data_IF_457908312359
#
_entry.id   IF_457908312359
#
_cell.length_a   1.000
_cell.length_b   1.000
_cell.length_c   1.000
_cell.angle_alpha   90.00
_cell.angle_beta   90.00
_cell.angle_gamma   90.00
#
_symmetry.space_group_name_H-M   'P 1'
#
loop_
_entity.id
_entity.type
_entity.pdbx_description
1 polymer ?
#
# COMPACT_ATOMS: atom_id res chain seq x y z
N UNK A 1 -3.56 2.86 15.65
CA UNK A 1 -3.73 1.42 16.23
C UNK A 1 -4.63 2.10 17.84
N UNK A 2 -6.05 1.37 17.72
CA UNK A 2 -7.24 2.01 19.02
C UNK A 2 -6.33 1.63 20.34
N UNK A 3 -5.17 2.23 20.59
CA UNK A 3 -4.29 1.53 21.58
C UNK A 3 -3.76 2.82 22.07
N UNK A 4 -3.27 3.25 23.14
CA UNK A 4 -2.34 4.20 23.87
C UNK A 4 -0.92 4.47 23.62
N UNK A 5 -0.11 4.63 23.24
CA UNK A 5 1.37 4.08 22.62
C UNK A 5 1.85 4.30 24.32
N UNK A 6 3.28 3.68 24.20
CA UNK A 6 4.21 4.16 25.77
C UNK A 6 4.16 5.31 26.03
N UNK A 7 4.62 6.42 24.87
CA UNK A 7 4.74 7.78 24.73
C UNK A 7 3.70 8.51 24.77
N UNK A 8 2.98 8.27 25.21
CA UNK A 8 1.56 8.77 25.23
C UNK A 8 0.21 9.11 23.86
N UNK A 9 1.09 8.91 22.47
CA UNK A 9 0.44 9.28 21.64
C UNK A 9 -0.52 8.12 20.91
N UNK A 10 -1.64 8.63 20.34
CA UNK A 10 -2.80 7.76 19.99
C UNK A 10 -2.86 8.15 18.16
N UNK A 11 -2.55 9.01 17.48
CA UNK A 11 -2.34 9.06 16.46
C UNK A 11 -0.79 9.41 15.62
N UNK A 12 -0.68 8.64 14.54
CA UNK A 12 -0.06 9.37 13.54
C UNK A 12 -0.16 10.29 12.30
N UNK A 13 0.62 10.99 11.78
CA UNK A 13 0.29 11.11 10.96
C UNK A 13 1.74 11.32 9.99
N UNK A 14 1.24 11.19 8.67
CA UNK A 14 2.65 10.34 7.54
C UNK A 14 2.56 11.50 6.29
N UNK A 15 3.96 12.21 6.44
CA UNK A 15 3.95 12.67 4.64
C UNK A 15 5.01 12.16 4.09
N UNK A 16 4.59 12.26 2.98
CA UNK A 16 5.39 11.30 1.78
C UNK A 16 5.22 12.40 0.69
N UNK A 17 6.61 12.31 0.25
CA UNK A 17 7.21 13.06 -0.88
C UNK A 17 6.80 12.50 -2.30
N UNK A 18 6.18 12.72 -2.88
CA UNK A 18 5.48 12.24 -4.46
C UNK A 18 6.52 11.58 -5.22
N UNK A 19 7.62 12.31 -5.36
CA UNK A 19 8.41 12.15 -6.12
C UNK A 19 9.58 10.95 -5.63
N UNK A 20 10.01 11.01 -4.80
CA UNK A 20 11.26 10.33 -3.88
C UNK A 20 10.79 8.69 -3.59
N UNK A 21 9.05 8.87 -3.44
CA UNK A 21 8.27 8.10 -2.29
C UNK A 21 8.90 7.94 -1.04
N UNK A 22 9.48 8.64 -0.28
CA UNK A 22 9.84 9.15 1.07
C UNK A 22 9.09 9.14 1.87
N UNK A 23 8.64 8.58 3.05
CA UNK A 23 8.12 8.73 3.85
C UNK A 23 8.36 9.32 5.41
N UNK A 24 7.82 10.23 5.75
CA UNK A 24 8.24 10.70 7.24
C UNK A 24 7.50 10.50 8.20
N UNK A 25 7.49 9.88 9.28
CA UNK A 25 5.78 9.99 10.45
C UNK A 25 6.70 10.49 11.72
N UNK A 26 4.98 11.41 12.09
CA UNK A 26 5.27 11.64 13.79
C UNK A 26 4.04 11.18 14.16
N UNK A 27 4.20 11.16 15.19
CA UNK A 27 3.17 10.71 16.82
C UNK A 27 2.91 11.67 16.87
N UNK A 28 1.52 11.32 17.10
CA UNK A 28 0.74 12.77 17.73
C UNK A 28 -0.64 12.60 19.13
N UNK A 29 -0.55 12.81 19.93
CA UNK A 29 -1.57 12.91 21.09
C UNK A 29 -3.24 13.40 20.55
N UNK A 30 -3.29 14.11 20.13
CA UNK A 30 -4.33 14.36 19.51
C UNK A 30 -4.16 14.85 17.67
N UNK A 31 -5.36 15.43 17.27
CA UNK A 31 -5.45 15.08 15.61
C UNK A 31 -4.86 16.95 15.33
N UNK A 32 -5.20 17.69 16.26
CA UNK A 32 -4.47 19.69 16.52
C UNK A 32 -3.23 19.77 16.07
N UNK A 33 -1.97 18.39 16.56
CA UNK A 33 -1.32 18.80 16.70
C UNK A 33 -0.36 18.38 15.02
N UNK A 34 -1.02 17.96 13.88
CA UNK A 34 -0.90 17.51 12.26
C UNK A 34 -0.46 19.17 12.14
N UNK A 35 -0.12 20.36 12.78
CA UNK A 35 -0.17 21.29 11.86
C UNK A 35 1.14 21.73 12.40
N UNK A 36 1.80 21.44 13.92
CA UNK A 36 3.12 21.83 14.29
C UNK A 36 4.50 20.35 13.74
N UNK A 37 3.68 19.60 13.75
CA UNK A 37 4.86 18.29 12.82
C UNK A 37 4.75 18.62 11.47
N UNK A 38 4.07 19.38 11.00
CA UNK A 38 4.09 19.77 9.62
C UNK A 38 5.15 20.99 9.51
N UNK A 39 4.74 21.97 10.52
CA UNK A 39 6.14 22.82 10.42
C UNK A 39 7.26 22.37 10.72
N UNK A 40 8.19 21.17 11.63
CA UNK A 40 8.75 20.41 12.02
C UNK A 40 9.68 19.80 10.51
N UNK A 41 8.66 19.07 9.87
CA UNK A 41 8.36 18.26 8.90
C UNK A 41 9.21 19.14 7.59
N UNK A 42 8.46 20.48 7.74
CA UNK A 42 9.07 21.53 6.49
C UNK A 42 10.39 22.20 6.65
N UNK A 43 10.53 22.62 8.30
CA UNK A 43 12.42 22.83 8.70
C UNK A 43 12.91 21.67 8.14
N UNK A 44 12.78 20.44 8.65
CA UNK A 44 13.68 19.27 8.66
C UNK A 44 13.94 19.26 7.54
N UNK A 45 12.92 18.78 6.41
CA UNK A 45 13.11 18.48 4.68
C UNK A 45 14.06 19.29 3.90
N UNK A 46 13.41 20.96 4.63
CA UNK A 46 14.06 21.73 3.42
C UNK A 46 15.44 22.68 3.74
N UNK A 47 16.16 22.34 5.37
CA UNK A 47 17.33 22.34 5.25
C UNK A 47 18.41 21.16 4.97
N UNK A 48 17.66 19.83 5.22
CA UNK A 48 18.51 19.04 5.09
C UNK A 48 18.35 19.01 3.42
N UNK A 49 17.71 19.53 2.36
CA UNK A 49 17.52 18.99 0.97
C UNK A 49 18.04 20.69 0.00
N UNK A 50 18.16 21.73 0.62
CA UNK A 50 17.67 22.88 0.41
C UNK A 50 17.27 23.45 -0.77
N UNK A 51 15.99 22.48 -0.35
CA UNK A 51 14.68 23.15 -1.23
C UNK A 51 13.90 23.19 -0.48
N UNK A 52 12.58 23.70 -1.25
CA UNK A 52 11.65 24.58 -0.89
C UNK A 52 10.20 23.34 -1.28
N UNK A 53 9.34 23.13 -0.05
CA UNK A 53 7.94 22.35 -0.51
C UNK A 53 6.82 23.28 -1.20
N UNK A 54 7.08 23.26 -2.71
CA UNK A 54 5.74 23.86 -3.39
C UNK A 54 4.51 23.58 -3.06
N UNK A 55 3.97 21.89 -2.95
CA UNK A 55 2.62 21.90 -3.26
C UNK A 55 2.63 21.17 -1.54
N UNK A 56 1.68 21.09 -0.85
CA UNK A 56 1.33 20.01 -0.04
C UNK A 56 -0.71 19.96 -0.37
N UNK A 57 -0.23 18.44 -0.45
CA UNK A 57 -1.58 17.89 -1.02
C UNK A 57 -2.36 17.02 0.32
N UNK A 58 -3.46 17.67 1.23
CA UNK A 58 -4.06 17.02 2.07
C UNK A 58 -5.73 16.23 1.68
N UNK A 59 -6.44 15.68 1.78
CA UNK A 59 -7.93 15.24 2.41
C UNK A 59 -8.39 16.51 2.93
N UNK A 60 -9.59 16.67 2.52
CA UNK A 60 -10.68 17.34 3.41
C UNK A 60 -10.59 17.38 4.64
N UNK A 61 -10.15 16.80 5.51
CA UNK A 61 -9.45 16.66 7.06
C UNK A 61 -9.43 18.27 7.63
N UNK A 62 -10.78 17.80 8.21
CA UNK A 62 -10.54 19.01 9.29
C UNK A 62 -9.71 19.67 9.76
N UNK A 63 -8.46 18.11 10.04
CA UNK A 63 -7.34 18.70 11.10
C UNK A 63 -6.25 19.93 10.36
N UNK A 64 -6.77 19.36 8.08
CA UNK A 64 -5.64 20.68 8.31
C UNK A 64 -6.49 22.38 8.13
N UNK A 65 -8.12 22.20 8.43
CA UNK A 65 -9.03 23.48 7.81
C UNK A 65 -9.05 24.11 9.12
N UNK A 66 -8.08 25.27 9.08
CA UNK A 66 -8.12 26.51 9.65
C UNK A 66 -7.86 27.69 8.99
N UNK A 67 -8.71 28.89 9.13
CA UNK A 67 -8.06 29.93 8.56
C UNK A 67 -6.43 30.51 8.10
N UNK A 68 -5.57 30.62 9.58
CA UNK A 68 -4.70 30.17 9.94
C UNK A 68 -3.09 29.73 9.47
N UNK A 69 -3.76 28.11 8.93
CA UNK A 69 -3.25 27.55 8.62
C UNK A 69 -2.96 27.86 6.44
N UNK A 70 -4.27 27.68 6.29
CA UNK A 70 -4.29 28.22 4.57
C UNK A 70 -3.00 29.79 4.67
N UNK A 71 -3.39 30.55 5.66
CA UNK A 71 -2.54 32.15 5.43
C UNK A 71 -1.02 31.83 5.80
N UNK A 72 -0.47 30.47 6.50
CA UNK A 72 0.43 30.17 6.46
C UNK A 72 0.92 29.75 5.52
N UNK A 73 0.39 28.54 4.67
CA UNK A 73 0.98 28.18 3.51
C UNK A 73 0.91 29.08 2.38
N UNK A 74 0.30 29.77 2.14
CA UNK A 74 -0.01 31.07 1.33
C UNK A 74 1.28 32.22 1.79
N UNK A 75 1.58 32.07 2.86
CA UNK A 75 2.94 32.92 3.29
C UNK A 75 4.02 32.45 3.01
N UNK A 76 3.68 31.34 2.93
CA UNK A 76 5.27 30.47 2.46
C UNK A 76 5.35 30.15 1.06
N UNK A 77 4.59 30.64 0.15
CA UNK A 77 4.30 30.13 -1.05
C UNK A 77 4.10 28.74 -1.33
N UNK A 78 3.14 28.13 -0.70
CA UNK A 78 3.38 26.24 -0.34
C UNK A 78 1.77 26.18 -0.96
N UNK A 79 1.23 26.05 -2.54
CA UNK A 79 0.08 25.64 -2.99
C UNK A 79 -0.39 24.74 -2.11
N UNK A 80 -1.65 25.00 -1.66
CA UNK A 80 -2.53 23.78 -1.04
C UNK A 80 -3.73 23.01 -2.00
N UNK A 81 -3.48 22.03 -2.12
CA UNK A 81 -4.26 21.09 -2.99
C UNK A 81 -5.07 20.08 -2.23
N UNK A 82 -6.49 20.21 -2.13
CA UNK A 82 -7.27 19.42 -1.23
C UNK A 82 -8.22 18.41 -2.50
N UNK A 83 -7.73 16.87 -1.58
CA UNK A 83 -8.46 16.33 -2.77
C UNK A 83 -10.06 16.49 -2.58
N UNK A 84 -10.52 16.19 -3.76
CA UNK A 84 -12.43 16.24 -3.81
C UNK A 84 -12.89 15.42 -3.52
N UNK A 85 -13.62 15.68 -2.39
CA UNK A 85 -14.79 13.93 -2.04
C UNK A 85 -14.91 13.65 -3.69
N UNK A 86 -14.89 12.09 -3.15
CA UNK A 86 -15.13 11.10 -4.41
C UNK A 86 -13.88 10.57 -4.92
N UNK A 87 -12.91 11.71 -5.27
CA UNK A 87 -11.56 11.06 -5.90
C UNK A 87 -10.44 10.50 -4.84
N UNK A 88 -10.85 9.29 -4.47
CA UNK A 88 -9.82 8.82 -3.58
C UNK A 88 -8.43 8.52 -4.44
N UNK A 89 -8.54 8.18 -5.54
CA UNK A 89 -7.06 7.56 -6.35
C UNK A 89 -6.14 9.38 -5.84
N UNK A 90 -6.46 10.69 -5.61
CA UNK A 90 -5.56 11.30 -5.32
C UNK A 90 -4.97 11.30 -4.28
N UNK A 91 -5.48 10.70 -3.11
CA UNK A 91 -4.73 10.56 -1.93
C UNK A 91 -4.86 9.25 -1.63
N UNK A 92 -4.84 8.49 -2.68
CA UNK A 92 -4.11 6.54 -2.67
C UNK A 92 -2.92 6.45 -2.04
N UNK A 93 -1.69 7.23 -2.96
CA UNK A 93 -0.71 7.22 -1.91
C UNK A 93 -0.42 6.68 -0.71
N UNK A 94 -0.86 8.19 -0.24
CA UNK A 94 -0.46 8.76 1.18
C UNK A 94 -1.55 7.29 1.96
N UNK A 95 -2.91 7.04 1.58
CA UNK A 95 -3.82 6.01 2.36
C UNK A 95 -2.74 4.51 2.29
N UNK A 96 -2.39 3.94 0.99
CA UNK A 96 -2.03 2.96 0.88
C UNK A 96 -0.53 2.73 1.65
N UNK A 97 0.18 3.59 1.61
CA UNK A 97 1.34 4.01 2.57
C UNK A 97 0.74 3.68 4.28
N UNK A 98 -0.16 4.65 4.38
CA UNK A 98 -0.59 4.07 5.58
C UNK A 98 -0.95 2.93 6.38
N UNK A 99 -2.07 2.37 4.85
CA UNK A 99 -2.22 0.90 5.13
C UNK A 99 -1.08 0.05 5.21
N UNK A 100 -0.12 0.18 4.34
CA UNK A 100 1.18 -0.56 4.41
C UNK A 100 2.38 -0.65 5.53
N UNK A 101 2.09 0.78 6.40
CA UNK A 101 2.58 0.61 7.65
C UNK A 101 2.06 0.09 8.74
N UNK A 102 0.34 -0.03 9.11
CA UNK A 102 0.01 -0.32 10.06
C UNK A 102 -0.03 -1.75 9.64
N UNK A 103 0.02 -2.28 8.67
CA UNK A 103 0.29 -4.11 8.09
C UNK A 103 1.98 -4.79 8.74
N UNK A 104 2.28 -3.52 8.51
CA UNK A 104 4.11 -3.38 8.70
C UNK A 104 4.00 -4.19 10.34
N UNK A 105 4.05 -3.18 10.63
CA UNK A 105 3.86 -2.66 12.39
C UNK A 105 2.91 -4.19 13.36
N UNK A 106 2.32 -3.78 12.48
CA UNK A 106 1.04 -5.60 13.13
C UNK A 106 2.11 -6.94 13.11
N UNK A 107 2.59 -6.96 11.98
CA UNK A 107 3.39 -8.41 11.79
C UNK A 107 5.12 -7.81 12.78
N UNK A 108 5.31 -6.88 12.81
CA UNK A 108 6.78 -6.71 13.47
C UNK A 108 6.29 -6.66 15.31
N UNK A 109 5.09 -6.55 15.72
CA UNK A 109 4.73 -6.89 16.98
C UNK A 109 4.52 -7.66 17.03
N UNK A 110 4.17 -8.63 16.30
CA UNK A 110 3.52 -10.18 16.44
C UNK A 110 5.12 -10.91 16.48
N UNK A 111 5.62 -10.70 15.68
CA UNK A 111 6.78 -11.50 14.96
C UNK A 111 7.74 -11.13 16.36
N UNK A 112 7.92 -10.09 17.39
CA UNK A 112 8.75 -9.79 18.31
C UNK A 112 7.82 -10.07 19.52
N UNK A 113 7.20 -10.57 19.45
CA UNK A 113 6.50 -11.15 20.84
C UNK A 113 5.88 -9.90 21.73
N UNK A 114 5.94 -8.24 20.83
CA UNK A 114 5.43 -7.37 21.36
C UNK A 114 4.08 -6.72 22.11
N UNK A 115 3.65 -6.22 23.08
CA UNK A 115 2.31 -5.78 23.40
C UNK A 115 1.79 -4.25 22.48
N UNK A 116 0.75 -4.35 22.10
CA UNK A 116 0.36 -3.07 21.47
C UNK A 116 0.41 -1.93 21.10
N UNK A 117 1.20 -1.53 23.00
CA UNK A 117 1.45 -0.25 23.35
C UNK A 117 3.17 0.41 22.62
N UNK A 118 3.73 -0.86 21.62
CA UNK A 118 5.00 -0.28 21.22
C UNK A 118 4.51 -0.10 20.04
N UNK A 119 3.14 0.88 19.36
CA UNK A 119 2.86 0.33 18.20
C UNK A 119 3.54 1.70 17.52
N UNK A 120 4.19 2.57 18.48
CA UNK A 120 4.34 3.61 18.04
C UNK A 120 5.89 3.19 17.42
N UNK A 121 6.93 2.53 18.06
CA UNK A 121 7.95 2.25 17.72
C UNK A 121 7.96 1.34 16.41
N UNK A 122 6.91 0.38 16.45
CA UNK A 122 6.73 -0.44 15.56
C UNK A 122 6.40 0.09 14.23
N UNK A 123 5.39 1.37 13.92
CA UNK A 123 5.19 2.09 13.24
C UNK A 123 6.85 2.64 12.26
N UNK A 124 7.79 3.44 13.41
CA UNK A 124 8.55 4.21 13.14
C UNK A 124 9.64 3.40 12.55
N UNK A 125 9.78 1.75 12.99
CA UNK A 125 10.33 0.59 12.02
C UNK A 125 10.12 0.22 11.07
N UNK A 126 8.84 0.46 10.74
CA UNK A 126 8.36 -0.05 9.60
C UNK A 126 9.18 1.35 8.55
N UNK A 127 8.29 2.14 8.53
CA UNK A 127 9.03 3.86 8.07
C UNK A 127 10.36 3.53 7.48
N UNK A 128 11.04 3.25 8.67
CA UNK A 128 13.01 2.83 8.60
C UNK A 128 13.29 2.08 7.90
N UNK A 129 12.62 1.00 7.51
CA UNK A 129 12.49 -0.61 6.66
C UNK A 129 12.09 0.20 5.24
N UNK A 130 10.50 0.93 5.29
CA UNK A 130 9.96 1.35 3.82
C UNK A 130 11.06 1.89 3.34
N UNK A 131 11.84 2.90 3.65
CA UNK A 131 12.23 4.26 3.24
C UNK A 131 13.75 3.56 2.12
N UNK A 132 14.39 2.02 2.93
CA UNK A 132 15.71 1.86 2.71
C UNK A 132 15.21 0.10 1.76
N UNK A 133 14.25 0.27 1.44
CA UNK A 133 13.36 -1.01 0.86
C UNK A 133 12.94 -0.61 -0.86
N UNK A 134 13.50 -1.12 -2.21
CA UNK A 134 13.16 -0.80 -3.62
C UNK A 134 11.70 -0.77 -3.31
N UNK A 135 11.23 0.34 -4.25
CA UNK A 135 9.75 0.26 -3.99
C UNK A 135 9.42 0.52 -5.30
N UNK A 136 7.90 -0.22 -5.85
CA UNK A 136 7.82 -0.29 -7.41
C UNK A 136 7.03 1.18 -7.36
N UNK A 137 6.78 1.71 -6.97
CA UNK A 137 6.36 3.12 -7.30
C UNK A 137 7.88 4.36 -7.97
N UNK A 138 8.57 3.71 -7.80
CA UNK A 138 10.36 4.27 -8.33
C UNK A 138 10.33 3.37 -9.58
N UNK A 139 10.30 3.85 -11.00
CA UNK A 139 10.66 3.49 -11.95
C UNK A 139 11.47 2.84 -12.26
N UNK A 140 12.87 3.40 -11.79
CA UNK A 140 14.13 2.64 -11.50
C UNK A 140 14.01 2.01 -11.32
N UNK A 141 14.61 0.73 -11.21
CA UNK A 141 14.96 -0.48 -10.60
C UNK A 141 15.94 -0.86 -9.78
N UNK A 142 15.51 -1.36 -8.51
CA UNK A 142 16.23 -1.48 -7.47
C UNK A 142 16.38 0.22 -6.57
N UNK A 143 16.22 1.40 -6.97
CA UNK A 143 16.46 2.66 -5.84
C UNK A 143 15.33 2.47 -5.07
N UNK A 144 15.65 2.78 -3.88
CA UNK A 144 15.11 3.30 -2.16
C UNK A 144 14.66 3.99 -2.63
N UNK A 145 13.73 4.99 -1.26
CA UNK A 145 12.92 5.90 -1.47
C UNK A 145 14.19 6.90 -0.45
N UNK A 146 14.61 6.56 0.47
CA UNK A 146 15.93 7.14 0.74
C UNK A 146 17.01 7.39 -0.19
N UNK A 147 17.31 6.90 -0.77
CA UNK A 147 18.57 6.69 -2.30
C UNK A 147 18.22 7.68 -2.76
N UNK A 148 16.82 8.04 -3.53
CA UNK A 148 16.09 9.06 -4.37
C UNK A 148 15.96 10.59 -3.65
N UNK A 149 15.97 10.12 -2.52
CA UNK A 149 15.68 11.94 -2.06
C UNK A 149 17.02 12.33 -1.49
N UNK A 150 17.74 11.17 -0.90
CA UNK A 150 19.13 11.94 -0.21
C UNK A 150 20.42 12.27 -1.26
N UNK A 151 20.13 11.02 -2.58
CA UNK A 151 21.41 10.60 -3.29
C UNK A 151 21.95 9.74 -2.62
N UNK A 152 21.88 9.81 -1.98
CA UNK A 152 23.24 9.02 -0.70
C UNK A 152 22.65 7.14 -0.57
N UNK A 153 23.35 5.87 -0.55
CA UNK A 153 23.12 4.91 -0.25
C UNK A 153 22.53 4.67 0.80
N UNK A 154 21.73 3.93 1.61
CA UNK A 154 21.31 3.93 2.71
C UNK A 154 22.35 2.91 3.51
N UNK A 155 22.27 2.81 4.91
CA UNK A 155 23.41 2.04 5.38
C UNK A 155 22.39 1.28 5.70
N UNK A 156 22.98 -0.24 5.46
CA UNK A 156 22.04 -1.90 5.73
C UNK A 156 22.76 -2.72 6.80
N UNK A 157 23.75 -1.80 8.00
CA UNK A 157 24.19 -2.28 9.15
C UNK A 157 23.24 -3.59 9.67
N UNK A 158 21.81 -2.72 10.08
CA UNK A 158 21.03 -3.38 10.85
C UNK A 158 20.25 -4.53 10.43
N UNK A 159 20.37 -4.58 9.04
CA UNK A 159 19.38 -5.55 8.38
C UNK A 159 20.08 -7.16 8.02
N UNK A 160 19.45 -8.12 9.01
CA UNK A 160 20.04 -9.44 8.51
C UNK A 160 19.21 -10.20 7.08
N UNK A 161 19.75 -9.43 6.27
CA UNK A 161 19.18 -10.15 5.04
C UNK A 161 19.46 -12.32 5.34
N UNK A 162 18.95 -13.12 5.55
CA UNK A 162 18.55 -14.14 5.62
C UNK A 162 18.70 -14.32 3.30
N UNK A 163 19.12 -15.27 2.51
CA UNK A 163 19.28 -15.22 1.08
C UNK A 163 17.58 -15.06 1.03
N UNK A 164 17.26 -14.59 0.54
CA UNK A 164 15.72 -14.73 0.37
C UNK A 164 15.78 -15.79 -0.69
N UNK A 165 14.48 -16.59 -0.87
CA UNK A 165 14.07 -17.52 -1.87
C UNK A 165 14.69 -17.07 -3.25
N UNK A 166 15.61 -18.13 -4.18
CA UNK A 166 15.55 -17.57 -5.13
C UNK A 166 14.72 -17.23 -6.15
N UNK A 167 15.23 -16.04 -6.98
CA UNK A 167 14.13 -15.49 -8.08
C UNK A 167 13.90 -16.51 -8.73
N UNK A 168 12.80 -17.07 -8.88
CA UNK A 168 12.37 -18.14 -10.11
C UNK A 168 12.77 -17.79 -11.21
N UNK A 169 13.53 -18.34 -11.94
CA UNK A 169 14.05 -18.07 -13.32
C UNK A 169 13.34 -19.09 -13.95
N UNK A 170 12.49 -18.06 -15.08
CA UNK A 170 11.22 -18.34 -15.85
C UNK A 170 12.73 -18.66 -16.75
N UNK A 171 12.78 -20.04 -17.58
CA UNK A 171 13.57 -19.97 -19.01
C UNK A 171 12.20 -19.70 -19.73
N UNK A 172 11.96 -18.22 -20.37
CA UNK A 172 11.41 -17.98 -21.51
C UNK A 172 12.16 -18.55 -22.90
N UNK A 173 11.53 -19.37 -23.05
CA UNK A 173 11.41 -20.20 -24.62
C UNK A 173 11.33 -19.01 -25.57
N UNK A 174 12.89 -18.55 -26.24
CA UNK A 174 12.69 -17.43 -27.20
C UNK A 174 11.45 -18.12 -28.68
N UNK A 175 11.44 -19.66 -28.42
CA UNK A 175 10.64 -20.61 -29.17
C UNK A 175 9.40 -20.19 -28.85
N UNK A 176 8.29 -19.77 -29.00
CA UNK A 176 7.04 -20.18 -28.90
C UNK A 176 6.97 -20.73 -29.61
N UNK A 177 7.59 -22.43 -29.63
CA UNK A 177 6.60 -23.65 -30.36
C UNK A 177 5.37 -22.77 -30.45
N UNK A 178 4.40 -22.86 -31.95
CA UNK A 178 3.00 -22.31 -32.26
C UNK A 178 2.75 -23.69 -31.80
N UNK A 179 1.78 -23.71 -30.21
CA UNK A 179 1.31 -24.86 -30.00
C UNK A 179 -0.36 -24.78 -31.44
N UNK A 180 -0.77 -25.62 -31.93
CA UNK A 180 -1.50 -26.16 -32.70
C UNK A 180 -2.01 -26.72 -31.12
N UNK A 181 -2.79 -25.81 -30.55
CA UNK A 181 -4.29 -26.08 -29.59
C UNK A 181 -4.95 -26.71 -31.31
N UNK A 182 -5.58 -27.66 -31.33
CA UNK A 182 -6.43 -28.33 -32.00
C UNK A 182 -7.62 -28.07 -31.34
N UNK A 183 -8.52 -27.02 -31.95
CA UNK A 183 -9.71 -26.29 -31.72
C UNK A 183 -10.39 -27.78 -32.16
N UNK A 184 -10.38 -28.22 -31.05
CA UNK A 184 -11.89 -29.87 -30.93
C UNK A 184 -13.04 -28.96 -31.22
N UNK A 185 -13.66 -29.44 -32.55
CA UNK A 185 -14.16 -29.39 -33.31
C UNK A 185 -16.02 -28.60 -32.94
N UNK A 186 -16.01 -27.77 -33.43
CA UNK A 186 -17.46 -27.09 -33.05
C UNK A 186 -17.85 -27.60 -32.32
N UNK A 187 -18.04 -26.58 -30.87
CA UNK A 187 -18.93 -26.92 -29.53
C UNK A 187 -19.98 -27.76 -29.91
N UNK A 188 -20.59 -28.72 -29.59
CA UNK A 188 -21.37 -29.72 -29.99
C UNK A 188 -22.70 -29.14 -29.87
N UNK A 189 -23.98 -29.09 -30.41
CA UNK A 189 -25.29 -28.47 -29.86
C UNK A 189 -25.89 -29.64 -29.29
N UNK A 190 -27.17 -28.71 -28.15
CA UNK A 190 -27.43 -29.40 -27.26
C UNK A 190 -27.77 -30.81 -27.52
N UNK A 191 -28.51 -31.03 -28.70
CA UNK A 191 -28.92 -32.43 -29.12
C UNK A 191 -27.72 -33.33 -29.28
N UNK A 192 -26.59 -32.76 -30.15
CA UNK A 192 -25.15 -33.66 -29.82
C UNK A 192 -24.74 -34.02 -28.40
N UNK A 193 -24.80 -33.22 -27.42
CA UNK A 193 -24.54 -33.47 -26.55
C UNK A 193 -25.31 -34.30 -25.60
N UNK A 194 -26.32 -34.18 -25.71
CA UNK A 194 -27.51 -35.22 -25.19
C UNK A 194 -27.42 -36.49 -25.99
N UNK A 195 -26.60 -37.11 -26.83
CA UNK A 195 -27.16 -38.35 -27.65
C UNK A 195 -25.33 -38.49 -27.23
N UNK A 196 -24.39 -37.67 -27.19
CA UNK A 196 -22.68 -38.60 -26.85
C UNK A 196 -22.50 -39.39 -25.53
N UNK A 197 -21.65 -39.87 -25.86
CA UNK A 197 -21.14 -41.01 -24.89
C UNK A 197 -21.30 -40.61 -23.43
N UNK A 198 -20.90 -39.24 -22.87
CA UNK A 198 -20.60 -39.28 -21.91
C UNK A 198 -22.50 -38.64 -21.22
N UNK A 199 -23.13 -38.37 -22.30
CA UNK A 199 -24.65 -37.49 -21.49
C UNK A 199 -25.23 -37.62 -20.63
N UNK A 200 -24.99 -38.97 -20.24
CA UNK A 200 -25.88 -39.57 -18.41
C UNK A 200 -24.82 -38.51 -17.63
N UNK A 201 -23.67 -39.01 -17.41
CA UNK A 201 -22.55 -38.01 -16.68
C UNK A 201 -23.17 -36.75 -16.74
N UNK A 202 -23.17 -36.02 -17.64
CA UNK A 202 -23.50 -34.59 -17.67
C UNK A 202 -24.71 -34.38 -16.93
N UNK A 203 -25.88 -35.72 -17.53
CA UNK A 203 -27.49 -35.15 -16.58
C UNK A 203 -27.22 -35.23 -15.26
N UNK A 204 -26.33 -36.58 -14.79
CA UNK A 204 -25.82 -36.40 -13.43
C UNK A 204 -25.82 -35.43 -12.61
N UNK A 205 -24.00 -34.85 -13.38
CA UNK A 205 -24.22 -33.82 -13.03
C UNK A 205 -24.88 -32.85 -12.64
N UNK A 206 -25.32 -32.15 -13.84
CA UNK A 206 -26.80 -30.74 -13.23
C UNK A 206 -27.42 -31.34 -12.88
N UNK A 207 -28.36 -32.56 -12.57
CA UNK A 207 -28.91 -33.13 -11.50
C UNK A 207 -28.14 -32.22 -10.02
N UNK A 208 -27.11 -33.09 -10.00
CA UNK A 208 -26.32 -32.74 -8.58
C UNK A 208 -26.06 -31.11 -8.19
N UNK A 209 -25.87 -30.66 -9.25
CA UNK A 209 -26.01 -29.22 -8.25
C UNK A 209 -27.25 -28.47 -8.94
N UNK A 210 -28.36 -28.77 -9.11
CA UNK A 210 -29.64 -28.42 -9.22
C UNK A 210 -30.32 -28.89 -7.43
N UNK A 211 -29.72 -30.28 -7.41
CA UNK A 211 -30.32 -30.41 -5.94
C UNK A 211 -29.03 -29.60 -4.85
N UNK A 212 -28.07 -29.36 -4.85
CA UNK A 212 -27.72 -28.31 -4.41
C UNK A 212 -27.86 -27.15 -4.40
N UNK A 213 -28.34 -26.34 -4.96
CA UNK A 213 -29.25 -24.96 -5.04
C UNK A 213 -30.10 -25.03 -3.91
N UNK A 214 -31.26 -25.80 -4.72
CA UNK A 214 -32.28 -26.11 -4.18
C UNK A 214 -32.11 -26.33 -2.32
N UNK A 215 -31.17 -26.81 -1.68
CA UNK A 215 -30.92 -27.34 -0.69
C UNK A 215 -30.18 -26.16 0.04
N UNK A 216 -29.48 -25.11 -0.92
CA UNK A 216 -29.34 -23.71 -0.17
C UNK A 216 -29.83 -22.99 -0.08
N UNK A 217 -31.46 -22.71 -0.75
CA UNK A 217 -32.00 -22.05 -0.69
C UNK A 217 -33.12 -22.61 0.23
N UNK A 218 -33.18 -23.45 0.66
CA UNK A 218 -34.23 -24.59 1.61
C UNK A 218 -33.51 -24.07 3.46
N UNK A 219 -32.77 -23.46 3.60
CA UNK A 219 -31.88 -22.88 4.60
C UNK A 219 -31.54 -21.63 5.15
N UNK A 220 -32.17 -20.59 4.45
CA UNK A 220 -32.51 -19.58 4.82
C UNK A 220 -33.74 -18.98 5.85
#
# INVERSE_FOLDING_TARGET
>A
MRVESIGKPFYFATFVDDCSRFVHVYFLRSKDEVKSAFLEFKAYIENKLNCEIKTLQSDQGLAYVGPNYDHYLVKNGIKRERTCAYTPQINGIAERENRTLVSMARCLLIQSELPMKFWAEAINCAVYIRNRCPTRGLQDENQTPFQKLFSEKPTMKYFQTKPGRPRKQYNIKEEIEEAQIALEDDIPSLKEAFNGPNSEEWLEAMRTEYKALLKNQAGG
#
